data_IF_723573021896
#
_entry.id   IF_723573021896
#
_cell.length_a   1.000
_cell.length_b   1.000
_cell.length_c   1.000
_cell.angle_alpha   90.00
_cell.angle_beta   90.00
_cell.angle_gamma   90.00
#
_symmetry.space_group_name_H-M   'P 1'
#
loop_
_entity.id
_entity.type
_entity.pdbx_description
1 polymer ?
#
# COMPACT_ATOMS: atom_id res chain seq x y z
N UNK A 1 4.03 -20.40 34.96
CA UNK A 1 4.69 -19.45 34.47
C UNK A 1 3.56 -19.13 33.14
N UNK A 2 2.71 -18.13 33.19
CA UNK A 2 1.41 -17.77 32.32
C UNK A 2 1.92 -16.44 31.40
N UNK A 3 2.23 -16.57 30.19
CA UNK A 3 2.77 -15.00 29.48
C UNK A 3 1.13 -14.47 29.44
N UNK A 4 0.90 -13.65 29.80
CA UNK A 4 -0.14 -12.37 29.17
C UNK A 4 0.26 -11.33 28.40
N UNK A 5 -0.10 -12.44 26.84
CA UNK A 5 0.02 -11.62 25.65
C UNK A 5 -0.71 -10.41 26.04
N UNK A 6 -0.47 -8.93 25.88
CA UNK A 6 -1.08 -7.83 26.03
C UNK A 6 -1.71 -7.75 24.84
N UNK A 7 -2.84 -7.63 24.35
CA UNK A 7 -3.55 -7.42 23.04
C UNK A 7 -2.79 -6.03 22.61
N UNK A 8 -1.79 -6.06 21.93
CA UNK A 8 -2.00 -4.25 20.60
C UNK A 8 -3.31 -3.97 20.12
N UNK A 9 -3.71 -2.64 20.55
CA UNK A 9 -4.08 -2.00 19.66
C UNK A 9 -3.91 -2.27 18.36
N UNK A 10 -4.43 -2.98 17.56
CA UNK A 10 -5.01 -3.12 16.57
C UNK A 10 -5.62 -2.25 15.83
N UNK A 11 -5.13 -0.91 15.26
CA UNK A 11 -5.88 0.32 14.90
C UNK A 11 -6.69 -0.09 13.68
N UNK A 12 -7.98 0.06 13.81
CA UNK A 12 -8.80 -1.18 12.61
C UNK A 12 -8.37 0.41 11.39
N UNK A 13 -8.14 -0.37 10.44
CA UNK A 13 -8.17 0.98 9.27
C UNK A 13 -9.41 1.06 8.98
N UNK A 14 -9.71 2.08 8.96
CA UNK A 14 -10.56 3.57 8.29
C UNK A 14 -10.46 4.22 7.26
N UNK A 15 -11.44 4.10 6.55
CA UNK A 15 -11.63 4.98 5.39
C UNK A 15 -12.88 6.25 5.20
N UNK A 16 -12.73 7.34 4.97
CA UNK A 16 -13.99 8.22 4.36
C UNK A 16 -14.31 8.08 2.86
N UNK A 17 -13.59 7.17 2.17
CA UNK A 17 -13.88 7.10 0.69
C UNK A 17 -14.46 5.57 0.68
N UNK A 18 -13.90 5.19 -0.95
CA UNK A 18 -14.25 4.12 -1.54
C UNK A 18 -13.89 3.04 -1.45
N UNK A 19 -12.26 3.17 -1.14
CA UNK A 19 -10.99 2.36 -1.07
C UNK A 19 -10.77 2.72 0.75
N UNK A 20 -9.54 1.87 1.20
CA UNK A 20 -9.30 1.64 2.35
C UNK A 20 -7.83 0.52 2.05
N UNK A 21 -6.88 1.60 2.73
CA UNK A 21 -5.55 0.52 3.14
C UNK A 21 -6.03 0.06 4.08
N UNK A 22 -5.52 -1.35 3.89
CA UNK A 22 -5.33 -2.27 5.07
C UNK A 22 -4.37 -3.18 5.27
N UNK A 23 -3.37 -3.06 4.70
CA UNK A 23 -1.91 -3.59 5.27
C UNK A 23 -1.21 -3.34 4.36
N UNK A 24 0.37 -3.29 4.80
CA UNK A 24 1.87 -3.21 4.12
C UNK A 24 2.61 -3.95 3.73
N UNK A 25 3.30 -4.05 2.94
CA UNK A 25 4.45 -4.70 3.31
C UNK A 25 5.77 -3.44 3.05
N UNK A 26 6.23 -3.15 3.58
CA UNK A 26 7.12 -1.76 2.90
C UNK A 26 8.24 -2.42 2.32
N UNK A 27 9.07 -3.30 3.49
CA UNK A 27 10.13 -4.38 3.23
C UNK A 27 10.01 -5.64 2.22
N UNK A 28 10.35 -5.65 1.24
CA UNK A 28 10.48 -7.17 0.49
C UNK A 28 11.85 -8.28 0.90
N UNK A 29 11.26 -9.42 1.13
CA UNK A 29 11.87 -10.36 1.18
C UNK A 29 12.95 -10.70 0.40
N UNK A 30 14.42 -10.71 1.23
CA UNK A 30 15.26 -10.87 0.51
C UNK A 30 16.47 -9.81 -0.07
N UNK A 31 17.25 -9.32 -1.02
CA UNK A 31 18.14 -8.57 -1.12
C UNK A 31 17.24 -7.99 -2.05
N UNK A 32 17.77 -6.24 -2.12
CA UNK A 32 17.39 -5.40 -2.95
C UNK A 32 17.94 -5.07 -4.03
N UNK A 33 18.98 -5.53 -4.05
CA UNK A 33 19.66 -5.31 -5.64
C UNK A 33 20.46 -7.07 -5.26
N UNK A 34 20.82 -7.54 -7.06
CA UNK A 34 21.23 -8.67 -7.04
C UNK A 34 22.04 -8.09 -8.52
N UNK A 35 23.66 -8.28 -8.60
CA UNK A 35 24.41 -7.78 -9.50
C UNK A 35 23.88 -6.64 -10.20
N UNK A 36 24.11 -5.12 -9.36
CA UNK A 36 23.50 -4.27 -9.70
C UNK A 36 22.42 -3.87 -10.24
N UNK A 37 21.65 -4.65 -10.48
CA UNK A 37 20.10 -4.75 -10.73
C UNK A 37 19.01 -4.78 -9.68
N UNK A 38 18.15 -3.86 -9.03
CA UNK A 38 17.01 -3.35 -8.05
C UNK A 38 16.29 -5.32 -8.82
N UNK A 39 16.10 -5.77 -7.81
CA UNK A 39 14.92 -7.14 -7.21
C UNK A 39 13.99 -7.09 -6.72
N UNK A 40 13.06 -7.45 -6.18
CA UNK A 40 12.11 -7.69 -5.33
C UNK A 40 11.05 -6.83 -5.42
N UNK A 41 10.96 -6.17 -6.12
CA UNK A 41 10.62 -4.77 -6.60
C UNK A 41 9.02 -5.38 -6.20
N UNK A 42 8.25 -6.01 -6.44
CA UNK A 42 6.89 -6.60 -6.27
C UNK A 42 6.47 -7.44 -4.91
N UNK A 43 7.78 -7.45 -3.82
CA UNK A 43 8.01 -7.93 -2.51
C UNK A 43 7.88 -6.37 -1.73
N UNK A 44 7.68 -5.52 -1.90
CA UNK A 44 6.70 -4.17 -1.86
C UNK A 44 5.52 -4.16 -2.65
N UNK A 45 4.33 -3.92 -1.42
CA UNK A 45 3.37 -3.84 -1.89
C UNK A 45 2.55 -3.16 -0.72
N UNK A 46 0.97 -2.41 -1.02
CA UNK A 46 0.06 -2.31 -0.17
C UNK A 46 -1.19 -2.68 -0.58
N UNK A 47 -2.15 -3.23 0.12
CA UNK A 47 -3.51 -4.01 0.40
C UNK A 47 -4.22 -2.85 0.49
N UNK A 48 -4.60 -2.68 -0.65
CA UNK A 48 -6.25 -2.02 -0.92
C UNK A 48 -7.06 -2.46 -0.58
N UNK A 49 -8.51 -2.47 0.12
CA UNK A 49 -10.02 -2.63 -0.06
C UNK A 49 -11.03 -1.68 -0.42
N UNK A 50 -11.98 -2.34 -1.44
CA UNK A 50 -12.84 -1.45 -1.59
C UNK A 50 -14.38 -1.94 -0.79
N UNK A 51 -14.22 -0.95 -0.01
CA UNK A 51 -15.33 -0.41 0.92
C UNK A 51 -17.04 -0.93 0.77
N UNK A 52 -16.79 -0.58 -0.31
CA UNK A 52 -18.46 -0.19 -0.99
C UNK A 52 -19.00 -1.63 -1.19
N UNK A 53 -20.71 -1.55 -1.75
CA UNK A 53 -21.11 -2.49 -2.57
C UNK A 53 -21.23 -2.46 -4.23
N UNK A 54 -20.57 -1.86 -4.63
CA UNK A 54 -20.62 -1.96 -5.95
C UNK A 54 -18.90 -1.72 -6.68
N UNK A 55 -18.39 -1.87 -8.05
CA UNK A 55 -17.23 -2.24 -8.51
C UNK A 55 -16.85 -0.25 -8.39
N UNK A 56 -15.42 -1.00 -8.06
CA UNK A 56 -14.82 0.75 -8.03
C UNK A 56 -13.82 0.84 -8.93
N UNK A 57 -13.21 1.84 -10.21
CA UNK A 57 -12.10 1.97 -10.97
C UNK A 57 -11.12 2.67 -10.03
N UNK A 58 -10.24 1.97 -9.93
CA UNK A 58 -8.85 2.48 -8.67
C UNK A 58 -7.91 3.66 -9.51
N UNK A 59 -8.32 3.76 -10.47
CA UNK A 59 -7.31 4.54 -11.76
C UNK A 59 -7.69 6.29 -10.75
N UNK A 60 -6.49 7.32 -10.74
CA UNK A 60 -6.44 8.28 -10.30
C UNK A 60 -6.22 8.22 -8.45
N UNK A 61 -6.28 7.43 -8.02
CA UNK A 61 -6.11 7.74 -6.62
C UNK A 61 -4.59 7.34 -5.97
N UNK A 62 -4.16 8.32 -5.46
CA UNK A 62 -3.19 9.03 -5.13
C UNK A 62 -2.32 7.86 -3.44
N UNK A 63 -1.68 6.50 -4.09
CA UNK A 63 -0.62 6.69 -2.82
C UNK A 63 0.61 7.43 -2.69
N UNK A 64 0.06 8.81 -1.53
CA UNK A 64 0.87 9.38 -1.22
C UNK A 64 1.97 9.15 0.07
N UNK A 65 3.04 8.28 -0.33
CA UNK A 65 4.15 8.10 0.67
C UNK A 65 4.83 8.97 1.25
N UNK A 66 4.89 8.83 2.31
CA UNK A 66 5.74 10.08 3.21
C UNK A 66 7.00 9.99 3.23
N UNK A 67 7.57 11.16 3.01
CA UNK A 67 8.97 11.61 2.47
C UNK A 67 9.61 11.22 1.34
N UNK A 68 8.31 10.47 0.39
CA UNK A 68 8.19 10.06 -0.93
C UNK A 68 7.70 10.22 -2.16
N UNK A 69 7.13 11.79 -2.59
CA UNK A 69 6.46 11.71 -3.68
C UNK A 69 6.71 11.43 -4.48
N UNK A 70 6.05 10.36 -5.33
CA UNK A 70 6.57 9.42 -6.77
C UNK A 70 5.94 9.91 -8.18
N UNK A 71 4.39 10.62 -7.37
CA UNK A 71 3.70 11.05 -8.62
C UNK A 71 3.28 10.63 -9.29
N UNK A 72 3.12 9.02 -9.14
CA UNK A 72 1.91 8.10 -9.80
C UNK A 72 1.02 7.66 -8.90
N UNK A 73 -0.10 8.12 -9.11
CA UNK A 73 -1.87 7.73 -9.31
C UNK A 73 -1.69 6.00 -9.59
N UNK A 74 -2.91 5.39 -9.18
CA UNK A 74 -2.67 4.04 -9.29
C UNK A 74 -3.48 4.33 -11.03
N UNK A 75 -3.01 3.11 -11.26
CA UNK A 75 -4.16 2.71 -12.70
C UNK A 75 -4.91 2.34 -12.72
N UNK A 76 -5.96 2.38 -13.97
CA UNK A 76 -7.13 2.10 -13.86
C UNK A 76 -6.97 0.49 -13.39
N UNK A 77 -8.09 0.01 -12.40
CA UNK A 77 -8.58 -1.41 -12.72
C UNK A 77 -10.15 -1.07 -12.02
N UNK A 78 -10.50 -2.30 -12.74
CA UNK A 78 -11.91 -2.15 -11.57
C UNK A 78 -12.25 -3.71 -10.47
N UNK A 79 -12.12 -2.82 -9.86
CA UNK A 79 -12.05 -3.83 -8.09
C UNK A 79 -13.56 -3.97 -7.82
N UNK A 80 -13.96 -5.07 -8.13
CA UNK A 80 -15.24 -5.53 -7.04
C UNK A 80 -15.54 -5.06 -5.86
N UNK A 81 -17.20 -5.19 -5.68
CA UNK A 81 -17.32 -5.03 -4.61
C UNK A 81 -16.39 -5.68 -3.19
N UNK A 82 -16.36 -5.16 -2.24
CA UNK A 82 -15.67 -5.91 -1.19
C UNK A 82 -14.53 -6.50 -1.13
N UNK A 83 -13.98 -6.65 -2.61
CA UNK A 83 -12.52 -7.31 -2.94
C UNK A 83 -11.39 -6.83 -2.65
N UNK A 84 -10.40 -6.99 -2.49
CA UNK A 84 -9.03 -6.84 -1.98
C UNK A 84 -8.06 -7.23 -3.25
N UNK A 85 -7.20 -5.30 -3.22
CA UNK A 85 -6.14 -5.68 -4.19
C UNK A 85 -4.62 -5.35 -3.72
N UNK A 86 -3.81 -6.67 -4.25
CA UNK A 86 -2.37 -5.93 -3.80
C UNK A 86 -2.01 -5.36 -4.69
N UNK A 87 -1.52 -4.17 -4.58
CA UNK A 87 -0.94 -3.38 -4.93
C UNK A 87 0.64 -3.21 -4.77
N UNK A 88 1.21 -3.60 -5.99
CA UNK A 88 2.57 -3.68 -5.90
C UNK A 88 3.61 -2.17 -6.47
N UNK A 89 4.18 -1.85 -5.91
CA UNK A 89 4.99 -0.97 -6.63
C UNK A 89 5.95 -1.19 -7.33
N UNK A 90 6.51 -2.60 -7.60
CA UNK A 90 7.34 -2.75 -9.20
C UNK A 90 6.35 -2.74 -10.67
N UNK A 91 6.87 -3.23 -11.39
CA UNK A 91 6.07 -3.26 -12.75
C UNK A 91 5.28 -4.47 -12.96
N UNK A 92 4.35 -4.60 -13.97
CA UNK A 92 3.83 -5.91 -14.37
C UNK A 92 2.18 -5.59 -14.62
N UNK A 93 1.39 -6.54 -14.94
CA UNK A 93 0.15 -6.49 -15.83
C UNK A 93 -0.80 -6.43 -14.69
N UNK A 94 -1.95 -5.51 -14.73
CA UNK A 94 -3.13 -6.24 -13.46
C UNK A 94 -3.76 -6.84 -13.93
N UNK A 95 -4.44 -8.17 -12.78
CA UNK A 95 -4.93 -9.05 -13.41
C UNK A 95 -5.80 -9.61 -11.88
N UNK A 96 -6.21 -10.83 -12.01
CA UNK A 96 -6.81 -11.44 -11.49
C UNK A 96 -6.11 -12.59 -11.73
N UNK A 97 -5.35 -13.32 -9.84
CA UNK A 97 -4.94 -14.86 -10.50
C UNK A 97 -6.11 -15.80 -9.91
N UNK A 98 -5.36 -16.90 -9.94
CA UNK A 98 -6.28 -18.27 -9.88
C UNK A 98 -6.69 -18.25 -8.91
N UNK A 99 -6.20 -17.77 -7.73
CA UNK A 99 -6.52 -17.78 -6.48
C UNK A 99 -8.08 -16.67 -5.91
N UNK A 100 -8.11 -15.82 -7.00
CA UNK A 100 -9.28 -14.43 -6.96
C UNK A 100 -8.28 -13.46 -6.33
N UNK A 101 -6.85 -13.58 -5.68
CA UNK A 101 -6.56 -11.98 -5.84
C UNK A 101 -6.59 -11.17 -6.76
N UNK A 102 -6.49 -9.55 -6.67
CA UNK A 102 -6.53 -9.09 -7.80
C UNK A 102 -4.80 -7.92 -7.32
N UNK A 103 -4.03 -8.15 -8.40
CA UNK A 103 -2.89 -7.52 -8.24
C UNK A 103 -2.73 -6.62 -9.66
N UNK A 104 -2.07 -5.03 -9.05
CA UNK A 104 -2.15 -3.93 -9.23
C UNK A 104 -0.80 -3.73 -9.76
N UNK A 105 -0.13 -3.18 -10.86
CA UNK A 105 1.17 -2.40 -10.62
C UNK A 105 1.53 -1.74 -10.96
N UNK A 106 2.48 -0.33 -9.99
CA UNK A 106 2.41 0.59 -9.96
C UNK A 106 3.54 0.75 -11.12
N UNK A 107 4.43 0.12 -11.83
CA UNK A 107 5.42 -0.06 -12.67
C UNK A 107 6.83 0.93 -12.58
N UNK A 108 6.84 1.44 -11.18
CA UNK A 108 8.45 1.57 -10.63
C UNK A 108 9.19 0.83 -11.19
N UNK A 109 10.79 1.09 -10.93
CA UNK A 109 11.86 0.34 -11.61
C UNK A 109 12.69 0.72 -10.24
N UNK A 110 12.12 0.77 -9.01
CA UNK A 110 12.87 0.79 -7.62
C UNK A 110 11.78 0.69 -6.18
N UNK A 111 12.47 0.64 -5.48
CA UNK A 111 11.73 0.45 -4.42
C UNK A 111 10.96 1.85 -3.46
N UNK A 112 9.93 1.90 -3.37
CA UNK A 112 9.38 3.54 -2.43
C UNK A 112 8.55 3.03 -2.09
N UNK A 113 8.70 2.09 -0.83
CA UNK A 113 7.96 1.92 0.22
C UNK A 113 9.45 2.52 1.14
N UNK A 114 8.79 3.21 2.21
CA UNK A 114 10.00 3.19 3.55
C UNK A 114 10.33 2.24 4.46
N UNK A 115 11.93 1.43 4.85
CA UNK A 115 12.19 0.65 5.81
C UNK A 115 12.08 1.28 7.34
N UNK A 116 11.93 2.83 6.77
CA UNK A 116 12.26 2.86 8.14
C UNK A 116 11.39 4.73 8.34
N UNK A 117 10.62 4.59 8.98
CA UNK A 117 9.80 6.15 9.05
C UNK A 117 9.93 6.92 10.55
N UNK A 118 10.96 7.81 10.89
CA UNK A 118 11.10 8.50 11.95
C UNK A 118 10.88 9.90 11.95
N UNK A 119 10.39 10.71 10.99
CA UNK A 119 10.04 12.35 10.68
C UNK A 119 8.74 12.26 10.46
N UNK A 120 7.88 12.17 9.67
CA UNK A 120 6.41 11.98 9.43
C UNK A 120 5.65 10.90 9.40
N UNK A 121 4.38 11.15 9.76
CA UNK A 121 2.91 10.38 9.75
C UNK A 121 1.44 11.10 9.46
N UNK A 122 1.16 10.38 9.09
CA UNK A 122 1.19 8.71 8.57
C UNK A 122 1.92 8.19 7.29
N UNK A 123 2.64 7.14 7.55
CA UNK A 123 3.64 6.64 6.25
C UNK A 123 3.35 6.35 4.96
N UNK A 124 1.64 5.95 5.28
CA UNK A 124 1.16 5.89 3.72
C UNK A 124 -0.19 6.56 3.53
N UNK A 125 -0.66 7.32 2.94
CA UNK A 125 -1.97 8.18 2.81
C UNK A 125 -2.25 7.44 1.26
N UNK A 126 -3.42 7.10 1.19
CA UNK A 126 -4.14 6.79 0.05
C UNK A 126 -5.33 8.07 0.01
N UNK A 127 -5.37 8.45 -1.01
CA UNK A 127 -5.68 10.43 -1.62
C UNK A 127 -6.84 9.75 -2.64
N UNK A 128 -8.15 10.58 -2.98
CA UNK A 128 -9.19 10.37 -3.56
C UNK A 128 -8.42 10.99 -5.02
N UNK A 129 -9.00 10.79 -6.32
CA UNK A 129 -8.46 11.03 -7.55
C UNK A 129 -8.59 12.94 -7.66
N UNK A 130 -7.63 12.75 -8.46
CA UNK A 130 -7.10 14.43 -8.93
C UNK A 130 -6.61 15.21 -7.39
N UNK A 131 -6.32 14.03 -6.43
CA UNK A 131 -5.25 15.15 -5.17
C UNK A 131 -3.88 15.00 -5.54
N UNK A 132 -3.22 16.18 -4.42
CA UNK A 132 -1.83 16.47 -4.88
C UNK A 132 -1.13 15.53 -4.42
N UNK A 133 0.40 14.83 -4.87
CA UNK A 133 0.85 13.73 -4.55
C UNK A 133 1.96 14.76 -3.77
N UNK A 134 1.66 15.76 -2.37
CA UNK A 134 3.26 16.39 -1.96
C UNK A 134 2.63 16.43 -0.25
N UNK A 135 2.42 15.13 0.23
CA UNK A 135 2.60 14.25 1.72
C UNK A 135 1.36 15.76 2.64
N UNK A 136 0.63 16.56 2.04
CA UNK A 136 -0.12 17.15 2.91
C UNK A 136 -1.85 16.15 2.92
N UNK A 137 -2.16 16.42 3.95
CA UNK A 137 -3.72 15.64 4.42
C UNK A 137 -4.62 15.84 3.88
N UNK A 138 -4.92 16.80 2.48
CA UNK A 138 -5.81 17.13 2.26
C UNK A 138 -6.46 15.88 1.00
N UNK A 139 -7.29 15.77 0.98
CA UNK A 139 -7.72 14.29 0.00
C UNK A 139 -7.34 13.60 0.72
N UNK A 140 -7.01 13.30 1.65
CA UNK A 140 -6.79 12.09 2.22
C UNK A 140 -8.19 10.90 2.73
N UNK A 141 -8.18 9.68 2.08
CA UNK A 141 -9.33 9.18 2.15
C UNK A 141 -8.73 7.86 3.31
N UNK A 142 -8.02 7.48 3.65
CA UNK A 142 -7.18 6.19 4.06
C UNK A 142 -5.99 6.37 4.09
N UNK A 143 -5.09 6.03 5.28
CA UNK A 143 -3.95 5.83 6.07
C UNK A 143 -3.44 4.79 6.57
N UNK A 144 -2.07 5.07 6.55
CA UNK A 144 -1.58 3.46 7.12
C UNK A 144 -0.02 4.21 7.65
N UNK A 145 0.21 3.37 9.16
CA UNK A 145 1.59 3.47 10.14
C UNK A 145 2.23 2.15 10.19
N UNK A 146 3.42 1.96 10.02
CA UNK A 146 4.10 0.87 10.35
C UNK A 146 5.90 1.32 10.58
N UNK A 147 6.21 2.49 10.97
CA UNK A 147 7.24 2.65 11.73
C UNK A 147 8.24 2.56 11.43
N UNK A 148 9.12 1.33 11.97
CA UNK A 148 10.49 0.67 11.26
C UNK A 148 9.97 -0.48 10.65
N UNK A 149 9.87 -1.24 9.24
CA UNK A 149 9.44 -2.41 8.66
C UNK A 149 10.74 -3.13 9.11
N UNK A 150 10.12 -4.65 9.42
CA UNK A 150 11.29 -5.65 9.20
C UNK A 150 11.13 -6.46 8.06
N UNK A 151 11.85 -7.22 7.98
CA UNK A 151 12.37 -7.62 6.68
C UNK A 151 11.55 -8.52 6.59
N UNK A 152 10.17 -8.67 5.51
CA UNK A 152 9.32 -9.16 5.03
C UNK A 152 8.12 -9.22 5.71
N UNK A 153 8.24 -8.46 6.68
CA UNK A 153 7.06 -8.89 7.52
C UNK A 153 5.77 -7.40 6.96
N UNK A 154 4.47 -8.22 7.30
CA UNK A 154 3.09 -7.32 6.92
C UNK A 154 2.71 -6.73 7.84
N UNK A 155 2.46 -5.58 7.81
CA UNK A 155 1.46 -4.69 8.94
C UNK A 155 0.29 -4.62 8.65
N UNK A 156 -0.08 -4.58 9.68
CA UNK A 156 -2.14 -4.33 9.35
C UNK A 156 -1.90 -2.39 9.97
N UNK A 157 -2.98 -1.90 8.29
CA UNK A 157 -3.76 -0.67 8.91
C UNK A 157 -4.88 -0.74 9.62
#
# INVERSE_FOLDING_TARGET
MAVIALPMPAHAASTSGALMVTHVRPNAAGADVKNGKQVNLNGEYFIIKNVTTKTVNTGGYIPDITTNTYGRALPSYSLPAKAKAYVHTGSGTNHKDSSGNHHIYRGYGRHVLLNTSTAKNPDLRLKKPGSADNNAAAGTISSCNWNTAANGKTYAC
#
